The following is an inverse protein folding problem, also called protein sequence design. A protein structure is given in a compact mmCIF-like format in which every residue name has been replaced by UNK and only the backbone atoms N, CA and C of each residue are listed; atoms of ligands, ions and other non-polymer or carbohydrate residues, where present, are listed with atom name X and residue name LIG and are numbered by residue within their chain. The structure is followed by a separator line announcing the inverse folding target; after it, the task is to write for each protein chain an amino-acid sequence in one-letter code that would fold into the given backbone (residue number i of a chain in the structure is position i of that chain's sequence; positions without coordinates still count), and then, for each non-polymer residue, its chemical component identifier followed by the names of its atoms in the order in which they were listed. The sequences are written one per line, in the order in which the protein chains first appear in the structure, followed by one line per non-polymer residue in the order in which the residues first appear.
data_IF_058647855393
#
_entry.id   IF_058647855393
#
_cell.length_a   1.000
_cell.length_b   1.000
_cell.length_c   1.000
_cell.angle_alpha   90.00
_cell.angle_beta   90.00
_cell.angle_gamma   90.00
#
_symmetry.space_group_name_H-M   'P 1'
#
loop_
_entity.id
_entity.type
_entity.pdbx_description
1 polymer ?
#
# COMPACT_ATOMS: atom_id res chain seq x y z
N UNK A 1 -43.54 -45.59 44.76
CA UNK A 1 -43.09 -45.19 45.94
C UNK A 1 -42.94 -43.65 45.35
N UNK A 2 -43.69 -42.54 45.96
CA UNK A 2 -43.36 -41.07 46.83
C UNK A 2 -42.86 -41.35 47.74
N UNK A 3 -42.45 -40.13 48.01
CA UNK A 3 -42.78 -38.90 48.38
C UNK A 3 -41.46 -37.61 48.16
N UNK A 4 -41.80 -36.37 46.98
CA UNK A 4 -42.26 -35.27 47.19
C UNK A 4 -42.12 -34.70 48.17
N UNK A 5 -41.42 -33.11 47.67
CA UNK A 5 -41.48 -31.98 48.20
C UNK A 5 -40.89 -31.00 47.80
N UNK A 6 -40.44 -29.76 46.99
CA UNK A 6 -41.31 -28.70 46.88
C UNK A 6 -40.84 -27.66 47.61
N UNK A 7 -40.43 -26.25 47.35
CA UNK A 7 -40.57 -25.17 47.82
C UNK A 7 -39.40 -24.46 48.30
N UNK A 8 -38.95 -23.82 47.55
CA UNK A 8 -38.76 -22.78 46.95
C UNK A 8 -38.46 -21.07 48.34
N UNK A 9 -37.66 -20.32 47.64
CA UNK A 9 -37.41 -19.27 48.26
C UNK A 9 -36.56 -18.65 49.26
N UNK A 10 -35.40 -18.06 49.13
CA UNK A 10 -35.34 -16.34 48.93
C UNK A 10 -33.71 -16.56 48.54
N UNK A 11 -33.11 -15.87 47.73
CA UNK A 11 -33.35 -14.61 47.18
C UNK A 11 -32.07 -13.62 48.40
N UNK A 12 -31.11 -13.78 47.86
CA UNK A 12 -30.42 -12.22 47.34
C UNK A 12 -28.90 -11.71 46.50
N UNK A 13 -29.28 -11.44 45.31
CA UNK A 13 -28.25 -10.20 44.36
C UNK A 13 -27.47 -9.40 45.67
N UNK A 14 -26.20 -9.36 45.20
CA UNK A 14 -25.29 -7.91 44.77
C UNK A 14 -24.12 -8.02 45.19
N UNK A 15 -23.29 -8.23 43.95
CA UNK A 15 -22.88 -6.94 43.50
C UNK A 15 -21.76 -5.94 43.82
N UNK A 16 -20.76 -6.72 43.61
CA UNK A 16 -19.64 -6.09 43.19
C UNK A 16 -17.74 -6.60 43.70
N UNK A 17 -16.86 -6.53 42.60
CA UNK A 17 -15.69 -6.24 42.71
C UNK A 17 -14.53 -7.93 43.49
N UNK A 18 -13.67 -7.28 41.94
CA UNK A 18 -12.36 -7.71 41.72
C UNK A 18 -12.30 -9.32 41.55
N UNK A 19 -11.17 -9.57 40.38
CA UNK A 19 -10.33 -10.01 40.24
C UNK A 19 -10.47 -11.53 39.92
N UNK A 20 -10.50 -11.86 38.91
CA UNK A 20 -9.99 -13.52 37.49
C UNK A 20 -10.44 -13.77 36.54
N UNK A 21 -9.43 -13.47 35.94
CA UNK A 21 -9.46 -14.39 34.30
C UNK A 21 -10.06 -15.69 34.07
N UNK A 22 -10.61 -16.48 32.61
CA UNK A 22 -9.92 -15.72 31.36
C UNK A 22 -11.33 -15.97 31.21
N UNK A 23 -11.44 -14.84 29.71
CA UNK A 23 -11.86 -15.06 28.26
C UNK A 23 -11.13 -15.20 27.16
N UNK A 24 -11.47 -15.82 26.03
CA UNK A 24 -10.68 -15.97 24.81
C UNK A 24 -11.13 -14.44 23.98
N UNK A 25 -9.97 -13.99 23.36
CA UNK A 25 -10.49 -12.38 22.37
C UNK A 25 -10.92 -13.10 21.42
N UNK A 26 -11.75 -12.62 21.04
CA UNK A 26 -13.33 -12.66 20.09
C UNK A 26 -12.46 -11.45 19.07
N UNK A 27 -11.84 -12.13 18.09
CA UNK A 27 -11.10 -10.55 17.35
C UNK A 27 -11.88 -10.74 16.19
N UNK A 28 -13.02 -9.85 16.25
CA UNK A 28 -14.14 -8.97 15.19
C UNK A 28 -13.69 -7.37 15.00
N UNK A 29 -13.27 -6.98 13.95
CA UNK A 29 -12.79 -5.40 13.70
C UNK A 29 -13.96 -4.79 13.64
N UNK A 30 -15.40 -4.77 13.83
CA UNK A 30 -16.47 -3.87 13.37
C UNK A 30 -17.33 -3.71 14.59
N UNK A 31 -16.49 -3.71 16.01
CA UNK A 31 -17.55 -3.44 17.16
C UNK A 31 -16.83 -2.05 17.10
N UNK A 32 -17.24 -0.87 16.39
CA UNK A 32 -16.96 0.82 17.06
C UNK A 32 -17.95 1.51 16.78
N UNK A 33 -19.07 1.40 17.65
CA UNK A 33 -20.29 2.52 17.28
C UNK A 33 -19.63 3.63 18.17
N UNK A 34 -19.96 5.43 18.34
CA UNK A 34 -19.82 6.73 18.46
C UNK A 34 -20.11 6.39 19.79
N UNK A 35 -18.98 6.78 20.82
CA UNK A 35 -18.90 7.90 21.92
C UNK A 35 -17.89 7.44 22.85
N UNK A 36 -16.92 8.59 23.16
CA UNK A 36 -16.02 8.19 24.43
C UNK A 36 -14.32 8.32 24.50
N UNK A 37 -14.14 9.49 24.26
CA UNK A 37 -12.97 9.67 24.25
C UNK A 37 -12.35 9.45 25.86
N UNK A 38 -11.20 8.79 26.24
CA UNK A 38 -10.46 8.43 27.53
C UNK A 38 -9.10 8.01 27.06
N UNK A 39 -8.50 9.25 26.72
CA UNK A 39 -6.73 9.54 26.81
C UNK A 39 -6.74 8.47 27.92
N UNK A 40 -5.74 7.49 27.45
CA UNK A 40 -4.27 7.22 28.59
C UNK A 40 -3.76 6.48 27.78
N UNK A 41 -2.57 7.44 27.02
CA UNK A 41 -1.00 6.94 26.63
C UNK A 41 -0.73 5.77 27.01
N UNK A 42 -0.47 4.93 25.94
CA UNK A 42 0.56 3.93 25.64
C UNK A 42 2.03 4.56 25.69
N UNK A 43 2.84 5.01 26.10
CA UNK A 43 4.00 5.31 25.06
C UNK A 43 3.88 4.56 24.03
N UNK A 44 3.62 5.15 22.71
CA UNK A 44 4.23 4.26 21.42
C UNK A 44 5.39 5.14 21.53
N UNK A 45 6.40 4.24 21.53
CA UNK A 45 8.06 4.27 21.46
C UNK A 45 8.14 4.68 19.64
N UNK A 46 8.87 5.39 19.84
CA UNK A 46 8.80 6.90 18.80
C UNK A 46 8.54 5.81 17.44
N UNK A 47 7.84 6.19 17.15
CA UNK A 47 7.82 5.97 15.14
C UNK A 47 9.44 7.29 14.99
N UNK A 48 9.93 5.79 15.02
CA UNK A 48 11.33 6.27 14.33
C UNK A 48 11.03 7.37 12.81
N UNK A 49 11.17 8.41 12.53
CA UNK A 49 10.99 9.29 11.33
C UNK A 49 12.19 9.09 10.81
N UNK A 50 12.00 7.84 10.07
CA UNK A 50 13.27 7.81 8.91
C UNK A 50 13.20 8.15 7.90
N UNK A 51 13.68 9.73 8.63
CA UNK A 51 14.35 10.77 7.63
C UNK A 51 15.72 10.16 7.29
N UNK A 52 15.55 9.47 6.68
CA UNK A 52 16.65 8.48 6.08
C UNK A 52 17.81 9.44 5.24
N UNK A 53 18.61 10.43 6.08
CA UNK A 53 19.40 11.19 5.82
C UNK A 53 19.91 10.58 4.29
N UNK A 54 20.16 11.17 3.12
CA UNK A 54 20.53 11.35 1.61
C UNK A 54 21.74 10.47 1.38
N UNK A 55 22.70 10.06 2.56
CA UNK A 55 23.68 9.26 2.56
C UNK A 55 23.91 8.19 2.58
N UNK A 56 22.86 7.59 3.68
CA UNK A 56 23.05 5.99 3.53
C UNK A 56 22.03 5.26 2.95
N UNK A 57 20.93 5.95 1.82
CA UNK A 57 20.32 5.32 1.03
C UNK A 57 20.86 4.53 -0.21
N UNK A 58 20.22 3.39 -0.31
CA UNK A 58 21.27 2.18 -1.61
C UNK A 58 20.89 2.71 -3.00
N UNK A 59 21.56 3.03 -3.89
CA UNK A 59 21.56 2.80 -4.64
C UNK A 59 20.35 3.43 -5.91
N UNK A 60 19.78 2.33 -5.55
CA UNK A 60 18.39 2.15 -5.76
C UNK A 60 16.95 3.03 -4.99
N UNK A 61 17.18 3.10 -4.05
CA UNK A 61 16.20 3.69 -3.39
C UNK A 61 16.66 5.38 -3.64
N UNK A 62 17.86 5.53 -3.79
CA UNK A 62 18.34 7.19 -3.76
C UNK A 62 17.62 7.29 -5.10
N UNK A 63 17.71 6.72 -6.05
CA UNK A 63 17.13 6.57 -7.34
C UNK A 63 15.69 6.53 -7.63
N UNK A 64 14.71 5.92 -6.70
CA UNK A 64 13.79 5.92 -6.45
C UNK A 64 13.32 7.38 -5.84
N UNK A 65 13.97 7.79 -5.33
CA UNK A 65 13.47 9.15 -4.26
C UNK A 65 13.56 10.23 -5.25
N UNK A 66 14.44 10.18 -6.42
CA UNK A 66 15.18 11.40 -7.31
C UNK A 66 13.32 11.20 -8.41
N UNK A 67 13.40 9.79 -8.67
CA UNK A 67 12.32 9.86 -9.31
C UNK A 67 10.87 10.22 -8.94
N UNK A 68 10.39 9.71 -7.78
CA UNK A 68 9.48 10.13 -6.81
C UNK A 68 9.36 11.88 -6.50
N UNK A 69 10.57 12.35 -6.82
CA UNK A 69 10.53 13.60 -6.67
C UNK A 69 10.69 14.40 -7.61
N UNK A 70 10.71 13.82 -8.74
CA UNK A 70 10.41 14.98 -10.32
C UNK A 70 9.15 15.21 -10.57
N UNK A 71 9.18 16.27 -11.17
CA UNK A 71 7.76 16.76 -11.76
C UNK A 71 7.30 15.42 -12.51
N UNK A 72 6.33 15.66 -13.17
CA UNK A 72 5.09 15.78 -13.93
C UNK A 72 6.15 15.69 -15.51
N UNK A 73 6.05 14.80 -16.65
CA UNK A 73 6.69 15.34 -17.47
C UNK A 73 8.37 15.18 -17.47
N UNK A 74 8.98 14.95 -16.13
CA UNK A 74 10.43 15.05 -16.33
C UNK A 74 11.18 13.42 -15.72
N UNK A 75 10.60 13.14 -15.27
CA UNK A 75 10.43 11.41 -14.91
C UNK A 75 11.41 10.55 -16.15
N UNK A 76 10.63 10.66 -16.79
CA UNK A 76 11.17 9.52 -18.57
C UNK A 76 13.02 10.12 -18.55
N UNK A 77 13.66 11.38 -18.29
CA UNK A 77 14.76 11.33 -18.63
C UNK A 77 15.60 11.12 -17.61
N UNK A 78 15.30 10.56 -16.18
CA UNK A 78 15.83 10.09 -15.65
C UNK A 78 15.93 8.25 -15.72
N UNK A 79 15.20 7.89 -16.13
CA UNK A 79 15.09 6.40 -16.11
C UNK A 79 16.38 5.66 -16.70
N UNK A 80 16.86 5.20 -16.46
CA UNK A 80 18.12 4.72 -16.95
C UNK A 80 17.90 3.43 -18.15
N UNK A 81 18.65 2.65 -18.76
CA UNK A 81 18.19 1.94 -20.08
C UNK A 81 17.96 0.43 -19.18
N UNK A 82 16.53 -0.26 -18.93
CA UNK A 82 16.28 -1.11 -18.21
C UNK A 82 15.32 -1.21 -17.55
N UNK A 83 15.22 -0.15 -16.48
CA UNK A 83 14.65 -0.10 -15.57
C UNK A 83 12.97 0.70 -15.83
N UNK A 84 12.41 0.63 -14.66
CA UNK A 84 10.98 0.51 -14.97
C UNK A 84 10.22 1.33 -13.71
N UNK A 85 9.46 2.66 -13.40
CA UNK A 85 9.43 2.93 -12.73
C UNK A 85 7.56 3.03 -12.19
N UNK A 86 6.76 3.13 -11.00
CA UNK A 86 5.42 3.02 -10.81
C UNK A 86 5.58 3.97 -9.60
N UNK A 87 4.67 4.90 -9.94
CA UNK A 87 3.98 5.67 -8.12
C UNK A 87 2.19 5.55 -8.42
N UNK A 88 1.97 5.63 -7.63
CA UNK A 88 0.33 6.06 -7.12
C UNK A 88 0.29 7.09 -6.05
N UNK A 89 -0.15 8.30 -6.70
CA UNK A 89 -0.47 9.66 -6.15
C UNK A 89 -1.91 9.46 -5.18
N UNK A 90 -1.83 10.57 -4.09
CA UNK A 90 -2.90 10.07 -3.26
C UNK A 90 -4.33 11.12 -4.07
N UNK A 91 -4.00 11.58 -5.02
CA UNK A 91 -5.12 12.19 -5.64
C UNK A 91 -5.52 11.34 -6.56
N UNK A 92 -5.32 9.82 -6.91
CA UNK A 92 -5.88 9.10 -8.00
C UNK A 92 -5.02 8.70 -9.36
N UNK A 93 -3.68 9.97 -9.27
CA UNK A 93 -2.82 10.04 -10.73
C UNK A 93 -1.98 8.83 -10.22
N UNK A 94 -1.93 7.74 -11.29
CA UNK A 94 -0.57 6.74 -11.67
C UNK A 94 0.25 7.42 -12.17
N UNK A 95 1.29 6.85 -12.33
CA UNK A 95 2.88 7.76 -12.90
C UNK A 95 3.51 6.63 -12.95
N UNK A 96 3.62 6.06 -14.31
CA UNK A 96 4.34 4.77 -14.56
C UNK A 96 5.44 5.17 -15.54
N UNK A 97 6.47 5.19 -15.60
CA UNK A 97 7.76 5.12 -16.87
C UNK A 97 8.51 3.92 -17.13
N UNK A 98 9.08 3.32 -18.21
CA UNK A 98 10.43 2.80 -18.32
C UNK A 98 11.47 3.64 -19.48
N UNK A 99 12.48 2.82 -19.46
CA UNK A 99 13.41 2.77 -20.32
C UNK A 99 14.08 1.36 -21.36
N UNK A 100 13.20 1.14 -22.06
CA UNK A 100 13.24 -0.14 -22.90
C UNK A 100 14.57 -0.06 -23.94
N UNK A 101 15.36 -0.43 -23.68
CA UNK A 101 16.51 -0.21 -25.08
C UNK A 101 16.79 0.96 -25.27
N UNK A 102 17.04 2.12 -24.41
CA UNK A 102 17.65 3.38 -24.54
C UNK A 102 16.18 4.42 -24.90
N UNK A 103 14.91 3.99 -25.06
CA UNK A 103 13.57 4.80 -25.29
C UNK A 103 13.09 5.03 -24.32
N UNK A 104 13.20 5.83 -23.36
CA UNK A 104 12.18 6.14 -22.60
C UNK A 104 10.89 6.97 -22.86
N UNK A 105 9.93 6.19 -21.90
CA UNK A 105 8.49 6.10 -21.99
C UNK A 105 8.24 7.00 -20.19
N UNK A 106 7.54 7.56 -20.73
CA UNK A 106 6.61 8.29 -19.03
C UNK A 106 4.75 8.55 -19.49
N UNK A 107 4.34 8.23 -18.95
CA UNK A 107 2.53 8.64 -18.65
C UNK A 107 2.27 8.60 -17.27
N UNK A 108 1.41 9.59 -17.35
CA UNK A 108 0.21 9.97 -16.14
C UNK A 108 -1.13 9.65 -16.30
N UNK A 109 -1.55 8.75 -15.43
CA UNK A 109 -2.92 9.04 -15.79
C UNK A 109 -3.87 8.97 -14.63
N UNK A 110 -4.94 10.01 -14.63
CA UNK A 110 -5.67 10.25 -13.49
C UNK A 110 -7.28 8.72 -13.62
N UNK A 111 -6.50 7.93 -12.84
CA UNK A 111 -7.43 6.95 -12.69
C UNK A 111 -9.21 6.84 -12.36
N UNK A 112 -9.53 8.12 -11.50
CA UNK A 112 -10.54 8.23 -11.61
C UNK A 112 -11.44 8.34 -12.41
N UNK A 113 -11.10 8.49 -13.77
CA UNK A 113 -11.70 9.10 -15.63
C UNK A 113 -11.52 8.04 -15.75
N UNK A 114 -11.47 6.91 -15.62
CA UNK A 114 -10.92 5.42 -16.73
C UNK A 114 -12.08 4.78 -15.83
N UNK A 115 -12.87 4.12 -16.65
CA UNK A 115 -13.91 3.05 -15.86
C UNK A 115 -13.61 1.73 -15.60
N UNK A 116 -13.82 1.17 -14.53
CA UNK A 116 -13.03 0.12 -13.59
C UNK A 116 -12.99 -0.58 -14.56
N UNK A 117 -13.80 -1.70 -15.42
CA UNK A 117 -13.25 -2.83 -16.31
C UNK A 117 -12.31 -2.23 -17.33
N UNK A 118 -11.71 -1.15 -17.29
CA UNK A 118 -10.71 -0.74 -18.08
C UNK A 118 -9.48 -0.51 -17.71
N UNK A 119 -9.24 0.01 -16.51
CA UNK A 119 -8.68 -0.01 -15.47
C UNK A 119 -8.01 -0.84 -14.40
N UNK A 120 -9.03 -2.31 -13.99
CA UNK A 120 -8.69 -3.01 -13.15
C UNK A 120 -7.38 -3.90 -13.79
N UNK A 121 -7.19 -4.18 -14.80
CA UNK A 121 -5.78 -4.84 -15.54
C UNK A 121 -4.42 -3.98 -14.75
N UNK A 122 -4.46 -2.92 -15.51
CA UNK A 122 -3.88 -2.04 -14.86
C UNK A 122 -3.16 -1.27 -13.24
N UNK A 123 -4.38 -1.37 -12.65
CA UNK A 123 -4.34 -1.50 -11.41
C UNK A 123 -3.68 -2.36 -10.87
N UNK A 124 -4.18 -3.41 -10.95
CA UNK A 124 -3.32 -5.26 -10.56
C UNK A 124 -1.90 -5.09 -10.97
N UNK A 125 -1.81 -4.47 -12.26
CA UNK A 125 -0.27 -4.99 -12.70
C UNK A 125 0.48 -3.86 -11.95
N UNK A 126 0.13 -2.50 -11.45
CA UNK A 126 0.77 -1.66 -10.73
C UNK A 126 1.11 -2.13 -9.45
N UNK A 127 -0.16 -2.44 -8.68
CA UNK A 127 -0.32 -3.59 -7.77
C UNK A 127 0.85 -4.08 -7.17
N UNK A 128 1.22 -5.32 -8.21
CA UNK A 128 1.97 -6.23 -8.52
C UNK A 128 3.54 -5.96 -9.02
N UNK A 129 3.89 -4.81 -9.42
CA UNK A 129 5.22 -3.98 -9.68
C UNK A 129 5.74 -3.82 -8.42
N UNK A 130 4.62 -3.02 -7.49
CA UNK A 130 5.00 -2.58 -6.29
C UNK A 130 5.06 -3.75 -5.08
N UNK A 131 4.61 -4.77 -5.21
CA UNK A 131 4.70 -6.09 -4.54
C UNK A 131 5.76 -6.72 -4.79
N UNK A 132 6.52 -6.84 -6.12
CA UNK A 132 7.29 -7.11 -6.36
C UNK A 132 8.89 -6.56 -5.60
N UNK A 133 8.45 -5.07 -5.06
CA UNK A 133 9.80 -4.80 -4.17
C UNK A 133 10.06 -5.37 -2.72
N UNK A 134 8.67 -5.72 -2.01
CA UNK A 134 8.24 -6.52 -0.97
C UNK A 134 8.65 -7.27 -0.84
N UNK A 135 8.80 -7.96 -1.61
CA UNK A 135 8.89 -9.87 -1.21
C UNK A 135 10.28 -10.47 -1.51
N UNK A 136 10.90 -9.69 -2.30
CA UNK A 136 12.33 -10.35 -2.54
C UNK A 136 13.41 -9.89 -1.02
N UNK A 137 13.51 -11.51 -0.30
CA UNK A 137 14.66 -11.64 0.49
C UNK A 137 15.87 -11.08 -0.09
N UNK A 138 16.79 -10.66 0.38
CA UNK A 138 18.42 -10.04 0.68
C UNK A 138 18.90 -10.60 -0.80
N UNK A 139 18.79 -11.64 -1.91
CA UNK A 139 19.94 -11.38 -3.18
C UNK A 139 19.08 -10.39 -4.37
N UNK A 140 18.00 -9.91 -4.11
CA UNK A 140 17.26 -9.20 -5.22
C UNK A 140 17.15 -7.65 -4.55
N UNK A 141 17.34 -7.20 -3.41
CA UNK A 141 17.38 -6.25 -2.79
C UNK A 141 17.79 -5.08 -4.09
N UNK A 142 19.03 -5.02 -4.34
CA UNK A 142 19.66 -4.14 -5.35
C UNK A 142 19.24 -3.99 -6.64
N UNK A 143 18.08 -4.49 -6.79
CA UNK A 143 17.12 -4.64 -8.34
C UNK A 143 16.11 -4.04 -7.91
N UNK A 144 15.76 -3.40 -7.20
CA UNK A 144 14.93 -2.63 -6.78
C UNK A 144 15.05 -1.53 -5.56
N UNK A 145 14.08 -0.50 -5.95
CA UNK A 145 14.21 0.47 -5.04
C UNK A 145 12.79 1.39 -5.13
N UNK A 146 12.64 1.79 -3.55
CA UNK A 146 11.13 2.42 -3.30
C UNK A 146 11.53 3.74 -2.53
N UNK A 147 10.63 5.02 -2.61
CA UNK A 147 11.03 5.88 -1.83
C UNK A 147 8.97 6.02 -1.41
N UNK A 148 9.06 6.80 -0.50
CA UNK A 148 7.74 7.09 0.12
C UNK A 148 7.49 8.74 -0.18
N UNK A 149 6.67 9.05 -1.18
CA UNK A 149 5.72 10.24 -1.31
C UNK A 149 5.51 11.28 -0.10
N UNK A 150 5.41 12.38 -0.29
CA UNK A 150 5.43 13.37 0.50
C UNK A 150 3.31 13.18 0.96
N UNK A 151 2.77 12.25 -0.17
CA UNK A 151 1.69 12.31 0.03
C UNK A 151 0.83 10.74 0.43
N UNK A 152 1.88 10.13 0.88
CA UNK A 152 1.97 8.99 1.77
C UNK A 152 2.11 7.99 0.86
N UNK A 153 1.49 7.74 -0.56
CA UNK A 153 2.13 6.87 -1.23
C UNK A 153 3.29 6.36 -1.93
N UNK A 154 3.11 5.44 -2.17
CA UNK A 154 4.65 4.21 -2.38
C UNK A 154 5.05 4.53 -3.91
N UNK A 155 6.51 4.96 -4.15
CA UNK A 155 6.65 4.53 -5.48
C UNK A 155 8.11 3.71 -5.37
N UNK A 156 8.34 3.05 -6.58
CA UNK A 156 8.73 1.86 -7.14
C UNK A 156 9.97 1.64 -8.31
N UNK A 157 10.87 1.64 -8.17
CA UNK A 157 12.14 1.37 -9.66
C UNK A 157 12.72 -0.02 -9.39
N UNK A 158 12.05 -0.46 -10.54
CA UNK A 158 12.55 -1.86 -11.15
C UNK A 158 13.34 -1.71 -11.85
N UNK A 159 14.33 -3.26 -11.97
CA UNK A 159 15.41 -2.92 -13.06
C UNK A 159 15.07 -4.65 -13.52
N UNK A 160 14.21 -5.50 -12.82
CA UNK A 160 14.05 -7.15 -13.22
C UNK A 160 13.19 -7.27 -14.56
N UNK A 161 13.32 -7.58 -15.61
CA UNK A 161 12.31 -7.70 -16.63
C UNK A 161 10.94 -8.26 -16.52
N UNK A 162 11.14 -9.63 -15.17
CA UNK A 162 9.62 -10.13 -15.14
C UNK A 162 8.52 -9.50 -14.42
N UNK A 163 8.97 -8.20 -14.19
CA UNK A 163 8.44 -7.43 -13.22
C UNK A 163 8.20 -6.18 -13.91
N UNK A 164 8.81 -5.77 -15.26
CA UNK A 164 8.85 -4.57 -16.19
C UNK A 164 7.43 -4.87 -16.88
N UNK A 165 8.09 -6.20 -17.48
CA UNK A 165 7.15 -6.54 -18.94
C UNK A 165 5.79 -6.50 -18.49
N UNK A 166 5.05 -7.23 -17.43
CA UNK A 166 3.96 -7.14 -17.52
C UNK A 166 3.41 -5.64 -17.04
N UNK A 167 3.80 -4.85 -16.52
CA UNK A 167 3.48 -3.58 -16.50
C UNK A 167 3.07 -3.04 -17.64
N UNK A 168 4.34 -2.88 -18.59
CA UNK A 168 4.07 -2.29 -19.96
C UNK A 168 2.86 -2.43 -20.35
N UNK A 169 2.60 -4.35 -20.33
CA UNK A 169 1.58 -5.19 -21.18
C UNK A 169 0.16 -4.71 -21.45
N UNK A 170 0.24 -4.20 -19.67
CA UNK A 170 -1.28 -3.83 -19.16
C UNK A 170 -1.04 -1.89 -19.57
N UNK A 171 -0.42 -1.48 -19.36
CA UNK A 171 -0.65 -0.14 -19.98
C UNK A 171 -0.42 0.03 -21.41
N UNK A 172 -0.35 -0.86 -22.44
CA UNK A 172 -0.43 -1.11 -23.55
C UNK A 172 -1.79 -1.60 -24.23
N UNK A 173 -2.40 -2.35 -23.02
CA UNK A 173 -3.69 -2.55 -23.44
C UNK A 173 -4.63 -1.69 -22.59
N UNK A 174 -4.02 -0.66 -21.75
CA UNK A 174 -5.19 0.28 -21.34
C UNK A 174 -5.51 1.72 -22.09
N UNK A 175 -3.49 1.91 -23.13
CA UNK A 175 -3.78 3.20 -23.85
C UNK A 175 -4.50 3.30 -25.23
N UNK A 176 -4.97 2.28 -25.57
CA UNK A 176 -5.92 2.70 -26.82
C UNK A 176 -7.29 3.19 -26.76
N UNK A 177 -7.42 2.44 -24.80
CA UNK A 177 -8.93 2.76 -24.61
C UNK A 177 -8.95 4.54 -23.47
N UNK A 178 -7.89 5.08 -23.67
CA UNK A 178 -8.16 6.48 -22.82
C UNK A 178 -8.03 7.61 -23.75
N UNK A 179 -7.32 7.05 -25.11
CA UNK A 179 -7.22 7.81 -26.57
C UNK A 179 -9.18 7.77 -26.99
N UNK A 180 -9.72 6.61 -27.16
CA UNK A 180 -11.06 6.62 -27.64
C UNK A 180 -12.59 7.33 -26.99
N UNK A 181 -11.70 7.74 -25.34
CA UNK A 181 -12.54 8.17 -24.45
C UNK A 181 -12.37 9.33 -24.18
N UNK A 182 -10.86 10.50 -25.49
CA UNK A 182 -10.79 11.76 -25.55
C UNK A 182 -11.67 12.38 -26.42
N UNK A 183 -11.87 11.46 -27.55
CA UNK A 183 -12.80 11.61 -28.87
C UNK A 183 -14.29 12.13 -28.25
#
# INVERSE_FOLDING_TARGET
MNPMRFLSVSALALMIAACGEPQEPDLSPYAGGPDGVAQQGADVAGEASFEETGDDLRPTDRKARELCGAVEGEFAALLEPGTAFAARGGDGRVFVGWNQNGVAEQHVIFTPDVPLDDRLPFDLAVGDFQRWNMERDAPNRDLTGADRRRDGGLCVLQTERDAIEPLIAAWRTLEPKLERASE
#
